data_IF_148494235647
#
_entry.id   IF_148494235647
#
_cell.length_a   1.000
_cell.length_b   1.000
_cell.length_c   1.000
_cell.angle_alpha   90.00
_cell.angle_beta   90.00
_cell.angle_gamma   90.00
#
_symmetry.space_group_name_H-M   'P 1'
#
loop_
_entity.id
_entity.type
_entity.pdbx_description
1 polymer ?
#
# COMPACT_ATOMS: atom_id res chain seq x y z
N UNK A 1 20.50 -14.77 -11.61
CA UNK A 1 18.99 -14.99 -11.78
C UNK A 1 18.19 -14.23 -12.58
N UNK A 2 17.57 -14.65 -13.31
CA UNK A 2 16.66 -13.90 -14.50
C UNK A 2 15.02 -13.44 -13.41
N UNK A 3 14.72 -12.12 -13.35
CA UNK A 3 14.09 -11.61 -12.69
C UNK A 3 12.75 -11.91 -12.97
N UNK A 4 12.59 -11.96 -14.73
CA UNK A 4 11.47 -12.42 -14.96
C UNK A 4 10.85 -13.62 -15.34
N UNK A 5 11.29 -14.51 -14.21
CA UNK A 5 11.12 -15.83 -13.60
C UNK A 5 10.05 -15.65 -12.69
N UNK A 6 10.43 -14.83 -11.01
CA UNK A 6 10.10 -14.33 -10.53
C UNK A 6 8.26 -13.95 -9.90
N UNK A 7 7.20 -14.22 -9.20
CA UNK A 7 6.55 -13.68 -8.63
C UNK A 7 6.28 -12.16 -8.35
N UNK A 8 5.15 -11.34 -8.84
CA UNK A 8 5.09 -9.89 -8.39
C UNK A 8 4.98 -10.12 -6.83
N UNK A 9 4.75 -11.49 -6.05
CA UNK A 9 5.33 -11.71 -4.35
C UNK A 9 6.92 -11.83 -3.69
N UNK A 10 7.54 -12.87 -5.30
CA UNK A 10 8.98 -12.63 -5.35
C UNK A 10 9.82 -11.17 -5.07
N UNK A 11 9.60 -10.58 -6.32
CA UNK A 11 9.98 -9.78 -6.56
C UNK A 11 9.62 -8.37 -5.28
N UNK A 12 8.43 -8.71 -4.32
CA UNK A 12 8.70 -7.43 -3.39
C UNK A 12 9.14 -8.40 -2.38
N UNK A 13 9.48 -9.10 -2.43
CA UNK A 13 9.96 -9.76 -0.74
C UNK A 13 11.78 -9.99 -0.97
N UNK A 14 12.01 -10.08 -2.53
CA UNK A 14 13.13 -10.62 -2.23
C UNK A 14 14.02 -8.73 -3.14
N UNK A 15 13.09 -8.07 -3.23
CA UNK A 15 14.24 -6.82 -4.04
C UNK A 15 13.66 -5.41 -3.16
N UNK A 16 11.99 -5.75 -3.23
CA UNK A 16 11.85 -4.16 -2.81
C UNK A 16 11.76 -4.25 -1.39
N UNK A 17 11.35 -4.82 -0.69
CA UNK A 17 11.15 -5.10 1.28
C UNK A 17 12.70 -5.05 1.85
N UNK A 18 14.22 -5.24 0.65
CA UNK A 18 15.14 -4.96 1.50
C UNK A 18 15.73 -3.71 0.66
N UNK A 19 15.55 -2.95 -0.25
CA UNK A 19 15.64 -2.13 -1.04
C UNK A 19 15.58 -0.87 0.51
N UNK A 20 13.77 -0.94 0.65
CA UNK A 20 12.85 -0.15 1.55
C UNK A 20 13.66 -0.23 2.84
N UNK A 21 14.20 -1.36 3.52
CA UNK A 21 15.20 -1.51 4.97
C UNK A 21 16.82 -0.49 4.65
N UNK A 22 17.10 -0.76 3.72
CA UNK A 22 18.23 -0.15 3.06
C UNK A 22 17.93 0.94 2.85
N UNK A 23 17.31 1.59 2.86
CA UNK A 23 16.66 3.65 2.41
C UNK A 23 16.41 4.00 3.86
N UNK A 24 16.58 3.19 5.43
CA UNK A 24 16.42 3.58 6.16
C UNK A 24 15.06 3.78 6.88
N UNK A 25 14.33 2.62 5.99
CA UNK A 25 12.71 2.53 6.71
C UNK A 25 12.36 1.72 7.38
N UNK A 26 11.67 1.98 7.79
CA UNK A 26 11.34 0.78 9.62
C UNK A 26 10.02 0.01 9.33
N UNK A 27 10.60 -1.17 8.42
CA UNK A 27 9.55 -2.01 8.22
C UNK A 27 8.35 -2.53 9.35
N UNK A 28 8.06 -2.38 10.83
CA UNK A 28 7.37 -2.22 11.77
C UNK A 28 6.79 -1.04 12.17
N UNK A 29 6.95 -0.01 11.68
CA UNK A 29 6.42 1.36 12.30
C UNK A 29 6.28 2.10 11.05
N UNK A 30 6.59 2.22 9.65
CA UNK A 30 6.40 2.79 8.31
C UNK A 30 6.00 2.32 7.14
N UNK A 31 5.80 1.06 7.44
CA UNK A 31 5.16 0.20 6.23
C UNK A 31 3.76 -1.06 6.74
N UNK A 32 2.95 -0.38 5.81
CA UNK A 32 1.54 -0.65 5.60
C UNK A 32 1.26 -1.31 4.72
N UNK A 33 0.93 -3.05 4.24
CA UNK A 33 0.75 -3.53 3.31
C UNK A 33 -0.64 -4.31 3.05
N UNK A 34 -1.71 -3.68 2.40
CA UNK A 34 -2.84 -3.99 1.67
C UNK A 34 -3.97 -3.05 2.37
N UNK A 35 -3.71 -1.49 2.38
CA UNK A 35 -4.00 -0.36 3.49
C UNK A 35 -5.29 0.20 2.29
N UNK A 36 -6.46 0.09 2.76
CA UNK A 36 -7.88 0.69 1.96
C UNK A 36 -7.02 2.45 2.52
N UNK A 37 -6.28 3.41 1.42
CA UNK A 37 -6.11 4.90 1.75
C UNK A 37 -7.09 5.95 1.42
N UNK A 38 -8.49 5.31 0.88
CA UNK A 38 -9.74 6.13 0.49
C UNK A 38 -10.62 5.46 0.98
N UNK A 39 -12.14 6.00 1.72
CA UNK A 39 -13.20 5.44 2.14
C UNK A 39 -14.18 5.32 0.82
N UNK A 40 -13.71 5.31 -0.31
CA UNK A 40 -14.17 5.47 -1.31
C UNK A 40 -15.41 6.76 -1.84
N UNK A 41 -16.05 6.74 -3.24
CA UNK A 41 -16.55 8.13 -3.25
C UNK A 41 -18.09 7.79 -3.49
N UNK A 42 -18.54 8.48 -2.76
CA UNK A 42 -19.75 8.70 -2.20
C UNK A 42 -21.02 8.83 -3.91
N UNK A 43 -21.71 8.41 -3.38
CA UNK A 43 -22.64 8.77 -5.10
C UNK A 43 -23.86 8.82 -3.73
N UNK A 44 -24.59 10.03 -4.68
CA UNK A 44 -26.32 10.32 -4.22
C UNK A 44 -26.91 10.55 -5.31
N UNK A 45 -28.14 9.56 -5.28
CA UNK A 45 -28.84 10.02 -6.67
C UNK A 45 -30.43 9.54 -5.70
N UNK A 46 -31.17 10.50 -6.08
CA UNK A 46 -32.43 11.09 -5.30
C UNK A 46 -32.26 10.65 -3.58
N UNK A 47 -33.28 9.50 -3.06
CA UNK A 47 -32.86 9.66 -1.80
C UNK A 47 -32.14 8.30 -1.43
N UNK A 48 -31.26 8.15 -1.97
CA UNK A 48 -30.74 6.82 -1.92
C UNK A 48 -29.55 7.71 -1.92
N UNK A 49 -28.20 7.29 -0.79
CA UNK A 49 -26.59 7.08 -1.06
C UNK A 49 -26.13 5.85 -1.15
N UNK A 50 -25.00 5.56 -1.59
CA UNK A 50 -24.29 4.77 -1.89
C UNK A 50 -22.82 5.39 -1.88
N UNK A 51 -21.88 4.11 -1.23
CA UNK A 51 -20.70 4.13 -1.24
C UNK A 51 -19.37 3.69 -2.37
N UNK A 52 -18.96 4.14 -2.74
CA UNK A 52 -17.97 3.30 -4.12
C UNK A 52 -16.77 2.79 -3.73
N UNK A 53 -16.28 1.61 -4.54
CA UNK A 53 -15.19 0.96 -3.91
C UNK A 53 -13.93 1.80 -3.75
N UNK A 54 -13.92 1.64 -2.01
CA UNK A 54 -12.16 2.15 -1.29
C UNK A 54 -11.06 1.81 -2.18
N UNK A 55 -10.76 2.85 -2.39
CA UNK A 55 -9.32 2.52 -3.33
C UNK A 55 -7.86 1.55 -2.13
N UNK A 56 -7.70 0.40 -2.65
CA UNK A 56 -6.39 -0.12 -1.66
C UNK A 56 -4.93 0.25 -2.42
N UNK A 57 -4.37 0.10 -1.58
CA UNK A 57 -2.13 0.38 -1.65
C UNK A 57 -1.74 -1.05 -1.72
N UNK A 58 -1.11 -1.78 -2.28
CA UNK A 58 -0.38 -2.86 -1.67
C UNK A 58 0.42 -2.80 -1.12
N UNK A 59 1.61 -1.20 -1.32
CA UNK A 59 2.53 -1.02 -0.03
C UNK A 59 2.09 0.73 0.25
N UNK A 60 1.79 0.97 1.48
CA UNK A 60 1.84 2.49 1.76
C UNK A 60 2.84 2.91 3.05
N UNK A 61 3.63 3.97 2.54
CA UNK A 61 4.54 4.73 3.36
C UNK A 61 4.00 5.69 4.34
N UNK A 62 3.99 5.57 5.73
CA UNK A 62 3.84 6.45 6.48
C UNK A 62 5.00 7.10 7.48
N UNK A 63 5.29 8.15 6.44
CA UNK A 63 6.50 9.39 7.69
C UNK A 63 5.54 9.90 8.72
N UNK A 64 6.13 9.19 10.08
CA UNK A 64 5.88 10.39 11.07
C UNK A 64 6.72 11.22 11.25
N UNK A 65 6.19 12.13 11.67
CA UNK A 65 7.44 13.60 12.22
C UNK A 65 6.84 13.75 13.40
N UNK A 66 7.48 13.59 14.34
CA UNK A 66 7.55 13.52 15.68
C UNK A 66 8.24 15.18 15.82
N UNK A 67 6.85 16.14 16.54
CA UNK A 67 7.42 17.13 16.80
C UNK A 67 8.00 17.68 17.97
#
# INVERSE_FOLDING_TARGET
>A
MNKKKLSERDICTKFITPAIERAGWDKYTQLLEEVSFTDGRIFVRGKMAIRGKAKRADYKYVIRISL
#
